data_IF_867477533578
#
_entry.id   IF_867477533578
#
_cell.length_a   1.000
_cell.length_b   1.000
_cell.length_c   1.000
_cell.angle_alpha   90.00
_cell.angle_beta   90.00
_cell.angle_gamma   90.00
#
_symmetry.space_group_name_H-M   'P 1'
#
loop_
_entity.id
_entity.type
_entity.pdbx_description
1 polymer ?
#
# COMPACT_ATOMS: atom_id res chain seq x y z
N UNK A 1 -13.82 -23.41 41.91
CA UNK A 1 -12.57 -23.19 43.22
C UNK A 1 -11.33 -23.68 42.68
N UNK A 2 -10.53 -23.12 42.65
CA UNK A 2 -8.93 -23.52 42.68
C UNK A 2 -9.16 -24.53 41.30
N UNK A 3 -7.67 -24.37 40.05
CA UNK A 3 -6.19 -23.76 40.21
C UNK A 3 -5.22 -25.36 40.16
N UNK A 4 -4.20 -25.46 39.21
CA UNK A 4 -3.73 -24.15 38.80
C UNK A 4 -2.63 -24.86 37.92
N UNK A 5 -1.57 -24.11 37.01
CA UNK A 5 -0.31 -24.11 36.54
C UNK A 5 0.17 -25.46 36.06
N UNK A 6 0.82 -25.07 35.26
CA UNK A 6 2.63 -25.00 34.17
C UNK A 6 3.22 -26.23 34.16
N UNK A 7 3.70 -26.15 33.24
CA UNK A 7 5.09 -26.73 32.27
C UNK A 7 5.34 -27.81 31.63
N UNK A 8 5.61 -27.76 30.07
CA UNK A 8 6.65 -28.07 29.51
C UNK A 8 6.48 -28.29 28.27
N UNK A 9 6.55 -27.16 27.43
CA UNK A 9 7.16 -26.96 25.47
C UNK A 9 8.14 -27.00 25.45
N UNK A 10 9.21 -28.45 24.65
CA UNK A 10 10.23 -28.07 23.97
C UNK A 10 10.16 -27.84 22.97
N UNK A 11 11.47 -26.84 22.77
CA UNK A 11 11.61 -25.96 21.87
C UNK A 11 12.33 -26.46 20.59
N UNK A 12 11.90 -26.17 19.10
CA UNK A 12 12.37 -26.60 17.91
C UNK A 12 13.68 -25.51 17.36
N UNK A 13 14.26 -26.04 17.32
CA UNK A 13 15.49 -25.22 16.65
C UNK A 13 15.26 -25.20 15.00
N UNK A 14 15.46 -24.53 14.23
CA UNK A 14 15.62 -24.25 12.82
C UNK A 14 14.18 -23.77 11.93
N UNK A 15 13.82 -23.00 11.11
CA UNK A 15 12.86 -22.54 10.48
C UNK A 15 13.82 -22.41 8.68
N UNK A 16 13.19 -23.58 8.19
CA UNK A 16 12.93 -24.10 6.55
C UNK A 16 12.05 -23.44 6.29
N UNK A 17 11.92 -22.94 5.30
CA UNK A 17 10.85 -21.83 4.53
C UNK A 17 9.42 -23.46 4.05
N UNK A 18 8.19 -22.69 3.99
CA UNK A 18 7.07 -23.41 3.57
C UNK A 18 6.26 -22.56 3.43
N UNK A 19 5.77 -22.41 1.96
CA UNK A 19 4.30 -22.02 1.44
C UNK A 19 3.58 -22.74 1.85
N UNK A 20 1.92 -22.13 2.38
CA UNK A 20 0.75 -23.00 2.64
C UNK A 20 -0.14 -22.73 1.28
N UNK A 21 -1.03 -23.67 1.13
CA UNK A 21 -1.97 -24.12 -0.07
C UNK A 21 -3.17 -23.04 -0.21
N UNK A 22 -3.26 -21.99 0.68
CA UNK A 22 -4.32 -21.04 0.49
C UNK A 22 -4.24 -20.06 -0.45
N UNK A 23 -3.40 -19.85 -1.20
CA UNK A 23 -2.49 -18.64 -1.87
C UNK A 23 -2.78 -17.09 -1.36
N UNK A 24 -2.83 -17.56 0.19
CA UNK A 24 -2.83 -16.13 1.20
C UNK A 24 -1.43 -15.39 1.13
N UNK A 25 -1.32 -14.40 1.13
CA UNK A 25 0.34 -13.54 0.84
C UNK A 25 0.70 -13.61 2.19
N UNK A 26 1.81 -14.09 2.67
CA UNK A 26 2.38 -14.19 3.84
C UNK A 26 3.01 -12.75 4.78
N UNK A 27 1.97 -12.24 5.74
CA UNK A 27 2.09 -11.35 6.38
C UNK A 27 3.15 -11.16 7.35
N UNK A 28 4.51 -10.38 7.08
CA UNK A 28 5.74 -10.47 7.93
C UNK A 28 5.54 -9.46 8.76
N UNK A 29 6.19 -10.24 10.29
CA UNK A 29 6.40 -9.07 11.32
C UNK A 29 7.77 -8.30 10.84
N UNK A 30 7.55 -6.91 10.70
CA UNK A 30 8.55 -5.88 10.64
C UNK A 30 9.60 -5.95 11.45
N UNK A 31 9.26 -6.59 12.57
CA UNK A 31 10.14 -6.08 13.45
C UNK A 31 11.53 -7.33 13.42
N UNK A 32 11.10 -8.39 12.47
CA UNK A 32 11.92 -9.26 12.52
C UNK A 32 12.57 -9.26 10.57
N UNK A 33 12.41 -7.71 10.23
CA UNK A 33 12.76 -7.80 9.00
C UNK A 33 14.27 -7.42 8.58
N UNK A 34 14.97 -8.23 8.33
CA UNK A 34 16.41 -7.75 7.51
C UNK A 34 16.08 -6.81 6.34
N UNK A 35 15.73 -5.52 6.62
CA UNK A 35 15.45 -4.51 5.24
C UNK A 35 15.87 -4.60 3.64
N UNK A 36 17.38 -4.67 4.00
CA UNK A 36 18.54 -5.04 3.45
C UNK A 36 18.32 -6.25 2.53
N UNK A 37 17.71 -7.34 3.15
CA UNK A 37 17.44 -8.60 2.08
C UNK A 37 16.03 -9.09 1.78
N UNK A 38 14.83 -8.70 2.30
CA UNK A 38 13.80 -9.01 1.56
C UNK A 38 13.16 -7.28 1.27
N UNK A 39 13.00 -7.43 -0.31
CA UNK A 39 12.55 -6.04 -0.86
C UNK A 39 11.54 -5.46 -0.71
N UNK A 40 10.56 -6.48 -0.61
CA UNK A 40 9.29 -6.19 -0.47
C UNK A 40 8.32 -6.89 0.66
N UNK A 41 7.45 -6.67 1.62
CA UNK A 41 6.52 -6.90 2.93
C UNK A 41 5.55 -6.72 2.74
N UNK A 42 4.52 -7.00 3.82
CA UNK A 42 3.40 -7.04 3.88
C UNK A 42 3.07 -6.63 5.08
N UNK A 43 2.51 -5.60 5.77
CA UNK A 43 2.14 -5.08 7.37
C UNK A 43 0.72 -4.94 6.93
N UNK A 44 0.36 -5.44 8.03
CA UNK A 44 -0.75 -5.09 9.04
C UNK A 44 -0.59 -4.50 10.22
N UNK A 45 -2.02 -3.24 10.40
CA UNK A 45 -1.80 -2.10 10.95
C UNK A 45 -2.62 -2.39 12.29
N UNK A 46 -2.21 -1.35 13.29
CA UNK A 46 -2.86 -1.50 14.54
C UNK A 46 -4.10 -0.75 13.97
N UNK A 47 -5.32 -1.56 15.21
CA UNK A 47 -6.60 -0.87 14.85
C UNK A 47 -6.88 0.91 14.79
N UNK A 48 -5.69 1.79 14.92
CA UNK A 48 -5.60 3.12 15.65
C UNK A 48 -6.04 3.77 13.72
N UNK A 49 -5.58 3.00 12.81
CA UNK A 49 -5.08 3.80 11.78
C UNK A 49 -6.84 3.46 10.67
N UNK A 50 -7.78 4.56 11.26
CA UNK A 50 -8.68 4.22 10.42
C UNK A 50 -9.36 5.69 9.86
N UNK A 51 -9.75 5.42 8.27
CA UNK A 51 -9.96 6.33 7.65
C UNK A 51 -11.16 7.43 8.44
N UNK A 52 -12.41 7.14 8.91
CA UNK A 52 -13.01 7.99 9.48
C UNK A 52 -12.33 8.82 10.24
N UNK A 53 -10.99 8.75 10.63
CA UNK A 53 -10.18 9.79 11.21
C UNK A 53 -10.12 11.45 9.97
N UNK A 54 -10.64 11.28 8.82
CA UNK A 54 -10.07 11.92 7.90
C UNK A 54 -11.76 12.84 7.32
N UNK A 55 -12.36 13.91 7.87
CA UNK A 55 -13.41 14.31 7.97
C UNK A 55 -14.56 15.03 6.73
N UNK A 56 -13.27 14.74 5.60
CA UNK A 56 -13.73 14.99 4.14
C UNK A 56 -12.23 14.11 3.49
N UNK A 57 -13.04 13.65 2.44
CA UNK A 57 -12.33 13.33 0.71
C UNK A 57 -12.89 13.75 0.22
N UNK A 58 -12.44 13.73 -0.85
CA UNK A 58 -12.37 14.29 -2.26
C UNK A 58 -12.20 13.24 -3.47
N UNK A 59 -13.02 13.31 -4.13
CA UNK A 59 -13.22 11.98 -5.24
C UNK A 59 -13.07 12.61 -6.68
N UNK A 60 -13.07 11.24 -7.80
CA UNK A 60 -13.19 11.50 -9.29
C UNK A 60 -13.18 10.28 -9.29
N UNK A 61 -14.25 9.10 -9.73
CA UNK A 61 -14.60 8.13 -10.14
C UNK A 61 -15.78 7.52 -9.42
N UNK A 62 -15.41 6.26 -9.32
CA UNK A 62 -16.11 5.37 -8.33
C UNK A 62 -15.54 5.59 -6.69
N UNK A 63 -16.56 6.14 -6.22
CA UNK A 63 -16.55 6.13 -4.65
C UNK A 63 -16.63 4.93 -4.09
N UNK A 64 -17.89 3.71 -4.64
CA UNK A 64 -17.63 2.38 -3.67
C UNK A 64 -16.39 1.45 -3.57
N UNK A 65 -15.59 2.05 -4.67
CA UNK A 65 -14.11 1.18 -4.34
C UNK A 65 -13.87 1.40 -2.91
N UNK A 66 -13.50 2.28 -2.17
CA UNK A 66 -13.19 2.15 -0.80
C UNK A 66 -13.76 1.66 0.48
N UNK A 67 -15.38 0.98 0.05
CA UNK A 67 -15.71 -0.23 0.59
C UNK A 67 -15.15 -1.72 0.52
N UNK A 68 -14.55 -1.57 -0.24
CA UNK A 68 -13.56 -3.17 -1.03
C UNK A 68 -12.49 -3.33 -0.39
N UNK A 69 -12.36 -4.51 0.16
CA UNK A 69 -10.71 -5.00 0.39
C UNK A 69 -9.28 -4.56 -0.55
N UNK A 70 -8.73 -3.34 0.13
CA UNK A 70 -7.63 -2.80 -0.28
C UNK A 70 -6.28 -3.10 -0.22
N UNK A 71 -5.62 -2.73 -1.28
CA UNK A 71 -4.00 -3.71 -0.95
C UNK A 71 -3.33 -2.30 -1.21
N UNK A 72 -2.40 -1.70 0.07
CA UNK A 72 -1.67 -0.28 -0.45
C UNK A 72 -0.41 -0.46 -0.84
N UNK A 73 0.23 0.17 -1.72
CA UNK A 73 1.74 0.49 -2.04
C UNK A 73 1.94 1.11 -1.37
N UNK A 74 3.48 1.13 -1.06
CA UNK A 74 4.38 2.28 -0.82
C UNK A 74 5.64 1.34 -1.58
N UNK A 75 6.90 2.54 -1.97
CA UNK A 75 8.10 2.39 -2.55
C UNK A 75 8.34 3.53 -1.90
N UNK A 76 9.78 3.53 -1.70
CA UNK A 76 10.71 4.41 -1.76
C UNK A 76 11.19 5.05 -3.06
N UNK A 77 12.09 6.57 -3.08
CA UNK A 77 12.39 7.02 -4.48
C UNK A 77 13.55 6.32 -4.98
N UNK A 78 14.28 6.10 -3.93
CA UNK A 78 15.62 5.17 -4.26
C UNK A 78 15.41 3.79 -3.86
N UNK A 79 15.54 3.46 -5.45
CA UNK A 79 15.15 1.76 -5.73
C UNK A 79 16.21 0.89 -6.27
N UNK A 80 16.72 -0.02 -5.42
CA UNK A 80 17.87 -1.09 -6.46
C UNK A 80 17.41 -1.29 -7.52
N UNK A 81 18.20 -1.93 -8.48
CA UNK A 81 17.75 -2.64 -9.80
C UNK A 81 17.05 -4.03 -9.97
N UNK A 82 17.87 -4.62 -9.38
CA UNK A 82 17.27 -5.97 -8.63
C UNK A 82 15.79 -5.69 -8.14
N UNK A 83 15.50 -4.78 -7.07
CA UNK A 83 14.13 -4.49 -6.67
C UNK A 83 13.23 -4.13 -7.49
N UNK A 84 13.54 -3.43 -8.21
CA UNK A 84 12.41 -3.14 -9.79
C UNK A 84 12.08 -4.21 -10.27
N UNK A 85 13.09 -5.30 -11.16
CA UNK A 85 12.63 -6.10 -11.26
C UNK A 85 11.75 -7.52 -10.66
N UNK A 86 11.94 -7.33 -9.15
CA UNK A 86 10.67 -8.31 -8.56
C UNK A 86 9.06 -7.11 -8.36
N UNK A 87 9.79 -6.11 -8.01
CA UNK A 87 8.49 -5.30 -8.40
C UNK A 87 7.36 -5.04 -9.12
N UNK A 88 8.09 -5.85 -10.46
CA UNK A 88 7.53 -6.15 -12.04
C UNK A 88 6.72 -6.80 -11.55
N UNK A 89 7.48 -8.62 -11.20
CA UNK A 89 6.30 -9.29 -10.92
C UNK A 89 5.22 -9.52 -9.69
N UNK A 90 4.93 -8.77 -8.84
CA UNK A 90 4.77 -8.63 -8.02
C UNK A 90 3.55 -7.38 -8.18
N UNK A 91 3.78 -6.98 -9.38
CA UNK A 91 2.50 -5.83 -10.32
C UNK A 91 2.12 -7.02 -11.27
N UNK A 92 2.56 -7.54 -11.93
CA UNK A 92 1.48 -8.47 -12.66
C UNK A 92 1.05 -9.43 -11.71
N UNK A 93 1.32 -10.08 -11.22
CA UNK A 93 0.64 -10.92 -9.93
C UNK A 93 -0.48 -10.28 -9.57
N UNK A 94 -0.68 -9.37 -9.16
CA UNK A 94 -1.49 -8.67 -8.31
C UNK A 94 -2.70 -8.05 -9.05
N UNK A 95 -2.16 -7.63 -10.55
CA UNK A 95 -3.16 -7.42 -11.86
C UNK A 95 -3.30 -8.46 -12.48
N UNK A 96 -3.07 -9.77 -12.88
CA UNK A 96 -3.61 -10.72 -13.08
C UNK A 96 -4.58 -11.30 -11.94
N UNK A 97 -4.28 -11.53 -10.38
CA UNK A 97 -5.28 -11.58 -9.81
C UNK A 97 -6.30 -10.86 -9.33
N UNK A 98 -6.59 -10.02 -10.21
CA UNK A 98 -7.72 -9.14 -9.80
C UNK A 98 -7.61 -8.20 -8.25
N UNK A 99 -6.29 -8.16 -7.76
CA UNK A 99 -6.47 -7.42 -6.66
C UNK A 99 -6.52 -5.93 -6.74
N UNK A 100 -7.60 -5.74 -5.58
CA UNK A 100 -7.54 -3.92 -5.75
C UNK A 100 -6.63 -3.31 -5.04
N UNK A 101 -5.66 -2.25 -5.54
CA UNK A 101 -4.83 -1.11 -5.28
C UNK A 101 -5.32 -0.07 -4.89
N UNK A 102 -4.53 0.52 -3.83
CA UNK A 102 -4.66 1.92 -3.24
C UNK A 102 -3.14 2.63 -2.91
N UNK A 103 -2.77 3.29 -3.72
CA UNK A 103 -1.09 4.02 -3.92
C UNK A 103 -1.25 5.50 -4.33
N UNK A 104 -0.01 6.15 -3.90
CA UNK A 104 0.63 7.35 -4.54
C UNK A 104 1.19 7.45 -5.79
N UNK A 105 1.33 6.11 -6.56
CA UNK A 105 2.07 6.52 -7.76
C UNK A 105 3.09 7.54 -8.12
N UNK A 106 4.07 7.73 -7.35
CA UNK A 106 4.85 9.47 -7.37
C UNK A 106 6.44 8.96 -7.69
N UNK A 107 6.49 7.51 -6.84
CA UNK A 107 7.85 6.94 -7.21
C UNK A 107 8.06 6.47 -8.95
N UNK A 108 9.37 6.23 -9.55
CA UNK A 108 9.67 5.83 -10.33
C UNK A 108 8.41 4.25 -10.71
N UNK A 109 9.36 3.47 -9.78
CA UNK A 109 8.60 1.82 -9.38
C UNK A 109 7.38 2.03 -9.57
N UNK A 110 6.55 2.82 -8.31
CA UNK A 110 4.93 2.70 -8.41
C UNK A 110 4.16 3.68 -9.81
N UNK A 111 5.08 4.11 -10.28
CA UNK A 111 4.47 4.63 -11.62
C UNK A 111 4.30 3.29 -12.64
N UNK A 112 5.38 2.66 -12.52
CA UNK A 112 6.13 1.61 -13.50
C UNK A 112 4.54 0.81 -13.11
N UNK A 113 4.21 0.16 -11.91
CA UNK A 113 3.24 -0.54 -11.13
C UNK A 113 1.93 -0.17 -11.87
N UNK A 114 1.71 1.23 -11.72
CA UNK A 114 0.57 1.90 -12.41
C UNK A 114 -0.08 2.03 -13.75
N UNK A 115 1.38 2.05 -14.73
CA UNK A 115 1.40 1.45 -15.93
C UNK A 115 0.92 0.09 -16.34
N UNK A 116 0.96 -0.93 -15.43
CA UNK A 116 1.05 -2.21 -15.48
C UNK A 116 -0.63 -2.47 -15.27
N UNK A 117 -1.13 -1.58 -13.94
CA UNK A 117 -2.44 -1.87 -13.67
C UNK A 117 -3.29 -1.47 -14.17
N UNK A 118 -2.92 -0.20 -15.09
CA UNK A 118 -3.88 0.34 -16.01
C UNK A 118 -4.14 -0.35 -17.10
N UNK A 119 -3.34 -1.40 -17.40
CA UNK A 119 -3.48 -2.82 -18.62
C UNK A 119 -4.43 -3.79 -18.26
N UNK A 120 -4.58 -3.69 -17.05
CA UNK A 120 -5.82 -4.96 -16.57
C UNK A 120 -7.15 -3.98 -16.57
N UNK A 121 -8.26 -5.09 -15.74
CA UNK A 121 -8.88 -4.46 -15.67
C UNK A 121 -9.50 -4.60 -14.00
N UNK A 122 -8.67 -5.01 -12.89
CA UNK A 122 -8.74 -4.70 -11.72
C UNK A 122 -9.23 -3.21 -11.12
N UNK A 123 -10.00 -3.08 -10.01
CA UNK A 123 -9.98 -1.79 -9.79
C UNK A 123 -8.52 -1.17 -8.78
N UNK A 124 -8.53 0.62 -9.05
CA UNK A 124 -7.19 0.71 -8.52
C UNK A 124 -8.07 2.56 -8.26
N UNK A 125 -7.40 2.54 -7.21
CA UNK A 125 -7.25 3.93 -6.50
C UNK A 125 -6.32 4.56 -6.08
N UNK A 126 -6.17 5.80 -6.93
CA UNK A 126 -4.90 6.66 -6.92
C UNK A 126 -5.36 7.57 -5.59
N UNK A 127 -4.14 8.21 -4.83
CA UNK A 127 -3.84 9.16 -4.03
C UNK A 127 -3.25 10.28 -4.41
N UNK A 128 -3.40 11.11 -4.56
CA UNK A 128 -2.30 12.35 -5.51
C UNK A 128 -1.98 13.20 -3.36
N UNK A 129 -0.90 13.77 -3.42
CA UNK A 129 -0.36 14.22 -2.28
C UNK A 129 -0.70 15.58 -2.67
N UNK A 130 -1.87 16.50 -3.33
CA UNK A 130 -2.83 17.62 -3.98
C UNK A 130 -3.92 16.98 -3.41
N UNK A 131 -5.04 18.16 -3.81
CA UNK A 131 -5.84 18.45 -4.25
C UNK A 131 -6.64 18.26 -4.78
N UNK A 132 -7.25 17.92 -5.32
CA UNK A 132 -7.95 17.00 -6.80
C UNK A 132 -9.01 17.98 -7.38
N UNK A 133 -9.61 18.83 -6.90
CA UNK A 133 -10.87 19.96 -7.27
C UNK A 133 -10.31 20.87 -8.43
N UNK A 134 -9.45 21.02 -8.98
CA UNK A 134 -8.89 21.74 -9.87
C UNK A 134 -7.86 20.70 -10.65
N UNK A 135 -8.08 19.53 -10.96
CA UNK A 135 -7.45 18.48 -11.26
C UNK A 135 -7.71 18.19 -12.91
N UNK A 136 -7.04 18.53 -13.85
CA UNK A 136 -7.30 17.74 -14.93
C UNK A 136 -7.19 16.46 -14.98
N UNK A 137 -7.96 15.80 -15.57
CA UNK A 137 -7.86 13.95 -15.37
C UNK A 137 -6.62 13.60 -16.28
N UNK A 138 -5.43 13.31 -16.06
CA UNK A 138 -4.77 12.66 -17.11
C UNK A 138 -5.77 11.53 -18.63
N UNK A 139 -5.23 11.44 -19.69
CA UNK A 139 -5.98 10.74 -20.40
C UNK A 139 -6.42 9.43 -20.55
N UNK A 140 -5.16 9.31 -20.07
CA UNK A 140 -4.98 7.56 -19.62
C UNK A 140 -6.07 6.95 -18.53
N UNK A 141 -5.99 8.02 -17.66
CA UNK A 141 -6.67 7.49 -16.74
C UNK A 141 -8.45 7.90 -16.95
N UNK A 142 -9.24 8.66 -18.03
CA UNK A 142 -10.35 8.73 -18.11
C UNK A 142 -10.67 7.40 -18.59
N UNK A 143 -10.31 7.11 -19.35
CA UNK A 143 -11.48 5.80 -19.92
C UNK A 143 -11.55 4.76 -18.29
N UNK A 144 -10.54 4.45 -17.65
CA UNK A 144 -10.56 3.72 -16.65
C UNK A 144 -11.57 4.20 -15.53
N UNK A 145 -11.49 5.29 -15.31
CA UNK A 145 -12.59 6.24 -14.60
C UNK A 145 -14.21 6.21 -14.79
N UNK A 146 -14.05 6.12 -16.14
CA UNK A 146 -15.45 6.26 -17.29
C UNK A 146 -16.19 4.50 -17.21
N UNK A 147 -15.00 3.31 -16.88
CA UNK A 147 -15.58 1.91 -17.06
C UNK A 147 -15.83 1.77 -15.31
N UNK A 148 -15.56 2.65 -14.44
CA UNK A 148 -16.31 2.90 -12.86
C UNK A 148 -15.05 1.41 -12.10
N UNK A 149 -14.02 1.47 -12.83
CA UNK A 149 -12.72 0.61 -12.18
C UNK A 149 -11.20 1.62 -11.40
N UNK A 150 -11.78 2.70 -11.40
CA UNK A 150 -10.69 3.94 -10.82
C UNK A 150 -11.05 4.94 -10.80
N UNK A 151 -10.73 5.09 -9.04
CA UNK A 151 -10.66 6.45 -8.15
C UNK A 151 -9.91 6.90 -8.40
N UNK A 152 -9.64 8.30 -8.49
CA UNK A 152 -8.67 9.31 -7.83
C UNK A 152 -9.63 9.78 -6.43
N UNK A 153 -8.85 9.79 -5.16
CA UNK A 153 -9.12 9.80 -4.07
C UNK A 153 -8.07 11.01 -3.29
N UNK A 154 -8.56 12.02 -2.94
CA UNK A 154 -7.56 13.11 -1.87
C UNK A 154 -7.88 13.67 -0.86
N UNK A 155 -7.35 13.35 0.63
CA UNK A 155 -7.70 13.78 1.68
C UNK A 155 -7.50 15.23 1.97
N UNK A 156 -7.15 16.39 0.56
CA UNK A 156 -6.83 17.74 0.37
C UNK A 156 -7.74 18.41 -0.20
N UNK A 157 -8.33 19.14 0.76
CA UNK A 157 -8.99 20.63 0.46
C UNK A 157 -8.13 21.65 -1.39
N UNK A 158 -9.13 22.54 -1.43
CA UNK A 158 -8.51 23.00 -2.82
C UNK A 158 -7.39 24.05 -3.04
N UNK A 159 -6.47 24.47 -1.42
CA UNK A 159 -5.71 25.04 -1.05
C UNK A 159 -4.33 24.39 -1.20
N UNK A 160 -4.39 23.30 -1.37
CA UNK A 160 -3.10 22.08 -1.63
C UNK A 160 -2.57 21.70 -2.99
N UNK A 161 -2.93 22.97 -3.87
CA UNK A 161 -2.62 22.77 -5.54
C UNK A 161 -1.05 22.10 -5.70
N UNK A 162 0.19 22.11 -5.04
CA UNK A 162 1.18 21.75 -5.33
C UNK A 162 1.62 20.23 -4.65
N UNK A 163 2.49 19.65 -5.29
CA UNK A 163 3.20 18.37 -4.34
C UNK A 163 4.20 18.74 -3.54
N UNK A 164 4.01 18.16 -2.49
CA UNK A 164 4.98 18.39 -1.56
C UNK A 164 5.35 17.35 -0.56
N UNK A 165 7.06 17.43 -0.03
CA UNK A 165 7.21 16.05 1.51
C UNK A 165 6.23 16.59 2.38
N UNK A 166 5.98 17.17 2.43
CA UNK A 166 4.45 17.37 3.77
C UNK A 166 3.28 16.40 3.31
N UNK A 167 3.12 16.68 2.03
CA UNK A 167 1.41 16.75 1.44
C UNK A 167 2.15 14.81 1.65
N UNK A 168 3.08 14.30 0.82
CA UNK A 168 3.09 12.98 0.92
C UNK A 168 2.99 12.34 2.02
N UNK A 169 3.74 12.70 3.38
CA UNK A 169 3.54 12.12 4.08
C UNK A 169 2.26 12.04 4.80
N UNK A 170 1.11 12.80 4.49
CA UNK A 170 0.08 13.06 5.25
C UNK A 170 -1.32 12.09 4.11
N UNK A 171 -0.42 12.08 2.96
CA UNK A 171 -0.91 11.05 2.24
C UNK A 171 -0.98 9.70 2.61
N UNK A 172 0.58 9.27 2.54
CA UNK A 172 0.68 8.12 3.19
C UNK A 172 0.44 7.73 4.06
N UNK A 173 -0.13 8.69 4.99
CA UNK A 173 -1.36 8.32 6.29
C UNK A 173 -2.81 7.79 6.01
N UNK A 174 -3.39 8.64 5.34
CA UNK A 174 -4.16 8.04 4.86
C UNK A 174 -4.56 7.16 3.60
N UNK A 175 -3.55 6.80 2.60
CA UNK A 175 -3.80 5.53 2.29
C UNK A 175 -3.61 4.64 2.72
N UNK A 176 -2.73 4.45 4.33
CA UNK A 176 -2.96 3.38 5.18
C UNK A 176 -3.60 2.70 5.65
N UNK A 177 -4.52 3.98 6.49
CA UNK A 177 -5.62 4.42 6.89
C UNK A 177 -7.06 3.75 6.13
N UNK A 178 -6.83 3.90 5.04
CA UNK A 178 -7.92 3.59 3.63
C UNK A 178 -7.53 1.95 3.07
N UNK A 179 -6.84 1.27 3.77
CA UNK A 179 -6.42 -0.22 3.25
C UNK A 179 -6.42 -0.99 4.19
N UNK A 180 -7.03 -2.45 3.76
CA UNK A 180 -7.14 -3.71 5.05
C UNK A 180 -5.39 -4.73 5.02
N UNK A 181 -4.71 -4.13 3.85
CA UNK A 181 -3.28 -4.63 3.64
C UNK A 181 -1.95 -3.74 3.12
N UNK A 182 -1.19 -3.25 3.96
CA UNK A 182 -0.36 -2.88 3.26
C UNK A 182 1.22 -3.55 2.87
N UNK A 183 1.48 -2.77 1.24
CA UNK A 183 2.50 -3.83 0.78
C UNK A 183 3.77 -2.89 0.52
N UNK A 184 4.60 -3.30 0.91
CA UNK A 184 5.89 -1.68 0.93
C UNK A 184 6.91 -2.90 -0.38
N UNK A 185 6.83 -2.46 -1.47
CA UNK A 185 7.54 -2.79 -2.76
C UNK A 185 8.85 -2.73 -2.26
N UNK A 186 9.58 -1.45 -1.55
CA UNK A 186 10.95 -1.21 -1.48
C UNK A 186 10.98 -0.13 0.11
N UNK A 187 11.56 -0.57 1.21
CA UNK A 187 11.76 0.52 2.03
C UNK A 187 13.68 0.88 2.13
N UNK A 188 13.92 2.09 1.30
CA UNK A 188 15.44 1.89 1.67
C UNK A 188 15.71 2.42 3.25
N UNK A 189 16.76 2.33 3.72
CA UNK A 189 17.39 2.69 5.39
C UNK A 189 17.25 3.84 4.76
N UNK A 190 16.97 4.20 6.07
CA UNK A 190 16.57 6.15 6.74
C UNK A 190 16.13 6.82 6.11
N UNK A 191 15.04 6.24 4.98
CA UNK A 191 14.12 6.21 4.14
C UNK A 191 13.05 7.19 4.74
N UNK A 192 11.82 7.99 4.56
CA UNK A 192 10.79 8.34 5.04
C UNK A 192 9.64 7.06 4.82
N UNK A 193 9.74 6.50 3.68
CA UNK A 193 9.24 5.11 3.83
C UNK A 193 9.11 4.20 4.79
N UNK A 194 10.69 3.66 5.41
CA UNK A 194 10.74 3.19 6.62
C UNK A 194 10.79 3.72 7.66
N UNK A 195 10.75 5.09 7.93
CA UNK A 195 10.25 5.81 8.96
C UNK A 195 8.65 5.56 9.00
N UNK A 196 7.80 5.62 7.86
CA UNK A 196 6.87 5.23 7.98
C UNK A 196 5.94 4.00 8.40
N UNK A 197 6.82 2.89 7.94
CA UNK A 197 6.51 1.38 8.17
C UNK A 197 7.25 0.77 9.70
N UNK A 198 7.68 1.79 10.31
CA UNK A 198 7.50 1.74 11.49
C UNK A 198 6.94 2.33 12.72
N UNK A 199 6.44 3.68 12.31
CA UNK A 199 5.27 4.30 12.69
C UNK A 199 3.69 3.32 12.17
N UNK A 200 3.70 2.73 11.85
CA UNK A 200 2.30 1.94 12.08
C UNK A 200 2.51 0.83 12.12
N UNK A 201 3.64 0.26 13.53
CA UNK A 201 4.10 -0.83 14.33
C UNK A 201 3.83 -0.68 15.55
N UNK A 202 3.82 1.16 15.41
CA UNK A 202 4.12 1.68 17.03
C UNK A 202 2.80 1.60 17.48
#
# INVERSE_FOLDING_TARGET
>A
MIGESLKNNPKPLGIQEERNASGKFSVHDVRKLEYEKEPAFFLNITEDWNIEKYPAVWTIGNADLLKSELVALFCSRKCPGKVILKSRDYADSLRIKGIQVIGGFQTPVEKMCLEMFLKGEQPIVICPARGIQKMRVPAELKGPVEAGRLLIVSPFGARHRRVSAANAELRNKFVAAAADKLFFLHAAAKSRTLGFAEELLS
#
